data_IF_863534255630
#
_entry.id   IF_863534255630
#
_cell.length_a   1.000
_cell.length_b   1.000
_cell.length_c   1.000
_cell.angle_alpha   90.00
_cell.angle_beta   90.00
_cell.angle_gamma   90.00
#
_symmetry.space_group_name_H-M   'P 1'
#
loop_
_entity.id
_entity.type
_entity.pdbx_description
1 polymer ?
#
# COMPACT_ATOMS: atom_id res chain seq x y z
N UNK A 1 16.35 17.24 12.18
CA UNK A 1 14.86 16.63 11.99
C UNK A 1 14.85 16.23 10.72
N UNK A 2 13.87 14.95 11.22
CA UNK A 2 13.13 14.35 10.19
C UNK A 2 12.14 15.18 9.19
N UNK A 3 12.56 14.75 8.35
CA UNK A 3 11.13 15.44 7.11
C UNK A 3 10.49 14.34 6.78
N UNK A 4 9.35 14.47 5.95
CA UNK A 4 8.36 13.88 5.51
C UNK A 4 9.07 12.42 4.95
N UNK A 5 9.85 12.36 4.18
CA UNK A 5 11.06 11.13 3.38
C UNK A 5 11.56 10.40 4.75
N UNK A 6 12.16 10.58 5.74
CA UNK A 6 12.53 10.17 6.49
C UNK A 6 11.71 9.24 7.72
N UNK A 7 10.11 9.98 7.05
CA UNK A 7 9.34 9.17 8.63
C UNK A 7 9.55 7.63 8.13
N UNK A 8 9.35 6.98 9.16
CA UNK A 8 9.35 5.71 8.85
C UNK A 8 8.11 4.76 8.91
N UNK A 9 8.42 3.88 7.74
CA UNK A 9 7.53 3.14 7.11
C UNK A 9 7.05 2.22 8.10
N UNK A 10 6.02 1.72 8.03
CA UNK A 10 5.61 0.97 9.25
C UNK A 10 5.47 -0.68 8.61
N UNK A 11 5.30 -0.44 7.16
CA UNK A 11 5.50 -2.11 6.72
C UNK A 11 6.20 -1.88 5.34
N UNK A 12 6.48 -3.16 4.83
CA UNK A 12 6.85 -2.87 3.25
C UNK A 12 5.79 -4.03 2.68
N UNK A 13 5.25 -3.70 1.46
CA UNK A 13 4.15 -4.91 0.65
C UNK A 13 4.90 -5.10 -0.90
N UNK A 14 4.44 -6.48 -0.97
CA UNK A 14 4.67 -6.60 -2.65
C UNK A 14 3.21 -6.38 -3.08
N UNK A 15 3.01 -5.37 -3.99
CA UNK A 15 1.63 -5.37 -4.33
C UNK A 15 1.61 -5.43 -5.72
N UNK A 16 0.67 -6.18 -6.52
CA UNK A 16 0.63 -5.33 -7.99
C UNK A 16 -0.93 -5.22 -8.58
N UNK A 17 -1.37 -3.85 -8.76
CA UNK A 17 -1.93 -3.07 -9.19
C UNK A 17 -2.90 -3.63 -10.71
N UNK A 18 -3.93 -4.08 -10.68
CA UNK A 18 -4.70 -4.47 -11.34
C UNK A 18 -4.80 -3.83 -12.63
N UNK A 19 -4.77 -4.25 -14.16
CA UNK A 19 -4.93 -3.45 -15.13
C UNK A 19 -6.48 -2.91 -15.56
N UNK A 20 -6.55 -2.46 -16.23
CA UNK A 20 -7.95 -1.56 -16.49
C UNK A 20 -8.65 -3.13 -17.24
N UNK A 21 -8.50 -3.90 -17.84
CA UNK A 21 -9.14 -5.27 -18.45
C UNK A 21 -9.96 -6.22 -17.09
N UNK A 22 -8.87 -6.06 -16.15
CA UNK A 22 -9.41 -6.73 -14.51
C UNK A 22 -10.04 -5.95 -13.87
N UNK A 23 -10.19 -4.76 -14.12
CA UNK A 23 -11.56 -4.42 -13.58
C UNK A 23 -10.65 -2.92 -12.68
N UNK A 24 -9.13 -2.95 -12.60
CA UNK A 24 -8.79 -1.83 -11.91
C UNK A 24 -9.14 -0.27 -12.36
N UNK A 25 -7.75 0.56 -12.08
CA UNK A 25 -7.89 1.49 -12.37
C UNK A 25 -7.62 1.93 -14.08
N UNK A 26 -8.11 3.27 -14.50
CA UNK A 26 -7.85 3.86 -15.79
C UNK A 26 -6.17 3.73 -16.15
N UNK A 27 -5.69 4.38 -15.19
CA UNK A 27 -4.48 4.72 -15.36
C UNK A 27 -3.30 4.44 -14.28
N UNK A 28 -2.24 4.50 -14.58
CA UNK A 28 -0.70 3.90 -13.28
C UNK A 28 -1.01 5.24 -12.69
N UNK A 29 -0.09 5.18 -11.36
CA UNK A 29 -0.37 5.76 -10.10
C UNK A 29 1.39 6.66 -10.53
N UNK A 30 1.67 7.35 -9.94
CA UNK A 30 2.67 8.24 -10.21
C UNK A 30 2.78 9.61 -9.17
N UNK A 31 3.70 10.20 -8.79
CA UNK A 31 4.09 11.02 -7.99
C UNK A 31 4.42 10.35 -6.58
N UNK A 32 5.07 11.54 -5.44
CA UNK A 32 5.52 10.98 -4.08
C UNK A 32 5.17 10.20 -3.48
N UNK A 33 3.52 10.30 -3.08
CA UNK A 33 2.98 9.27 -2.53
C UNK A 33 1.49 9.13 -2.84
N UNK A 34 0.90 8.04 -2.64
CA UNK A 34 -0.58 7.38 -2.97
C UNK A 34 -1.29 7.23 -1.89
N UNK A 35 -2.30 7.64 -1.48
CA UNK A 35 -3.01 7.47 -0.35
C UNK A 35 -4.63 6.77 -0.92
N UNK A 36 -4.67 5.58 -0.09
CA UNK A 36 -6.03 5.28 -0.38
C UNK A 36 -6.15 4.21 1.12
N UNK A 37 -7.50 3.48 1.09
CA UNK A 37 -7.58 2.25 2.17
C UNK A 37 -6.99 1.11 1.72
N UNK A 38 -6.21 0.50 2.62
CA UNK A 38 -5.95 -0.99 2.78
C UNK A 38 -6.95 -2.18 3.03
N UNK A 39 -7.32 -2.93 2.32
CA UNK A 39 -8.54 -3.87 3.05
C UNK A 39 -7.76 -4.87 3.77
N UNK A 40 -7.90 -5.16 4.86
CA UNK A 40 -7.09 -5.95 5.82
C UNK A 40 -8.50 -6.61 6.64
N UNK A 41 -8.56 -8.27 6.34
CA UNK A 41 -9.68 -9.03 7.32
C UNK A 41 -10.83 -8.58 6.53
N UNK A 42 -11.28 -7.72 5.30
CA UNK A 42 -12.49 -7.07 5.29
C UNK A 42 -12.46 -5.48 5.33
N UNK A 43 -11.57 -5.61 6.37
CA UNK A 43 -11.41 -3.92 7.39
C UNK A 43 -10.60 -2.97 6.25
N UNK A 44 -11.50 -1.20 6.21
CA UNK A 44 -10.65 -0.78 5.74
C UNK A 44 -9.70 0.11 6.42
N UNK A 45 -8.28 0.59 6.26
CA UNK A 45 -7.38 1.32 7.12
C UNK A 45 -6.60 2.21 6.22
N UNK A 46 -6.89 3.64 6.36
CA UNK A 46 -5.98 4.38 5.79
C UNK A 46 -4.89 4.53 5.69
N UNK A 47 -4.36 4.43 4.46
CA UNK A 47 -2.73 4.24 4.31
C UNK A 47 -1.93 5.19 3.30
N UNK A 48 -0.85 5.38 3.20
CA UNK A 48 -0.55 5.96 2.44
C UNK A 48 0.99 5.33 2.34
N UNK A 49 1.23 5.16 0.69
CA UNK A 49 1.69 4.60 0.12
C UNK A 49 3.19 5.18 -0.58
N UNK A 50 4.64 5.22 -0.10
CA UNK A 50 5.82 6.12 -0.42
C UNK A 50 6.34 5.59 -2.24
N UNK A 51 5.80 6.30 -2.88
CA UNK A 51 6.05 5.67 -4.35
C UNK A 51 7.61 6.06 -5.06
N UNK A 52 7.97 7.21 -4.05
CA UNK A 52 9.46 7.72 -4.41
C UNK A 52 9.31 8.70 -5.65
N UNK A 53 8.65 9.12 -5.95
CA UNK A 53 8.77 9.60 -7.37
C UNK A 53 8.54 9.06 -8.72
N UNK A 54 8.14 7.29 -8.30
CA UNK A 54 8.10 6.32 -9.33
C UNK A 54 6.83 6.30 -10.22
N UNK A 55 6.93 5.94 -11.30
CA UNK A 55 5.20 5.66 -11.81
C UNK A 55 5.30 3.70 -11.53
N UNK A 56 4.02 3.70 -11.16
CA UNK A 56 3.99 2.30 -10.97
C UNK A 56 3.00 2.00 -11.83
N UNK A 57 3.14 1.49 -12.96
CA UNK A 57 2.32 0.57 -14.07
C UNK A 57 1.48 -0.43 -13.62
N UNK A 58 0.24 -0.47 -14.05
CA UNK A 58 -1.15 -1.20 -13.83
C UNK A 58 -0.18 -2.99 -14.09
N UNK A 59 -0.52 -4.09 -13.52
CA UNK A 59 -0.34 -5.43 -14.49
C UNK A 59 1.28 -5.66 -13.70
N UNK A 60 1.95 -5.00 -13.18
CA UNK A 60 2.97 -5.10 -12.81
C UNK A 60 3.23 -5.29 -10.92
N UNK A 61 4.80 -6.02 -10.49
CA UNK A 61 4.54 -6.04 -9.13
C UNK A 61 5.68 -5.16 -9.17
N UNK A 62 5.31 -4.45 -7.74
CA UNK A 62 6.70 -3.71 -6.93
C UNK A 62 6.73 -4.12 -5.15
N UNK A 63 7.60 -3.33 -4.92
CA UNK A 63 7.32 -3.94 -3.58
C UNK A 63 8.20 -2.35 -3.16
N UNK A 64 6.98 -1.65 -2.16
CA UNK A 64 6.42 -0.44 -1.76
C UNK A 64 6.11 -0.07 -0.31
N UNK A 65 6.76 0.68 -0.23
CA UNK A 65 6.96 1.09 1.67
C UNK A 65 5.31 1.93 2.16
N UNK A 66 5.07 1.55 3.30
CA UNK A 66 3.63 1.84 3.71
C UNK A 66 3.59 2.57 4.94
N UNK A 67 2.81 3.86 5.50
CA UNK A 67 2.61 4.13 6.69
C UNK A 67 1.16 3.86 6.35
N UNK A 68 0.68 3.78 7.90
CA UNK A 68 -0.27 4.00 8.34
C UNK A 68 -1.08 4.88 9.28
N UNK A 69 -2.03 5.52 8.75
CA UNK A 69 -3.03 6.59 9.55
C UNK A 69 -2.69 6.22 10.65
N UNK A 70 -3.33 4.84 11.28
CA UNK A 70 -3.29 4.81 12.64
C UNK A 70 -2.48 3.30 12.81
N UNK A 71 -1.06 3.61 13.18
CA UNK A 71 -0.26 2.28 13.01
C UNK A 71 -0.81 1.17 14.22
N UNK A 72 -1.13 1.72 15.36
CA UNK A 72 -1.64 1.08 16.85
C UNK A 72 -2.75 0.15 16.52
N UNK A 73 -3.63 0.70 15.39
CA UNK A 73 -4.55 -0.36 15.20
C UNK A 73 -4.32 -1.41 14.26
N UNK A 74 -3.45 -1.15 13.71
CA UNK A 74 -3.63 -2.28 11.91
C UNK A 74 -2.02 -3.23 12.64
N UNK A 75 -0.98 -2.90 12.98
CA UNK A 75 -0.26 -3.64 12.90
C UNK A 75 -0.30 -4.97 13.86
N UNK A 76 -0.91 -4.38 14.90
CA UNK A 76 -1.39 -5.86 15.50
C UNK A 76 -1.95 -7.27 14.58
N UNK A 77 -2.51 -6.45 13.36
CA UNK A 77 -3.33 -7.65 12.31
C UNK A 77 -2.40 -8.28 11.71
N UNK A 78 -1.24 -7.72 11.43
CA UNK A 78 -0.61 -8.26 10.29
C UNK A 78 0.55 -8.93 10.33
N UNK A 79 1.08 -9.72 9.88
CA UNK A 79 2.05 -10.82 9.77
C UNK A 79 2.60 -10.64 8.74
N UNK A 80 3.80 -11.82 8.01
CA UNK A 80 4.58 -11.81 6.82
C UNK A 80 3.56 -12.56 5.99
N UNK A 81 3.69 -12.26 4.79
CA UNK A 81 2.81 -12.79 3.43
C UNK A 81 1.01 -12.81 3.59
N UNK A 82 0.81 -11.69 4.56
CA UNK A 82 -0.56 -11.87 4.87
C UNK A 82 -1.28 -10.90 3.68
N UNK A 83 -2.38 -10.96 3.32
CA UNK A 83 -3.26 -10.86 1.93
C UNK A 83 -3.73 -9.46 2.42
N UNK A 84 -3.46 -8.63 1.08
CA UNK A 84 -4.12 -7.15 1.26
C UNK A 84 -4.73 -6.85 0.35
N UNK A 85 -5.31 -5.79 0.03
CA UNK A 85 -5.94 -4.99 -1.01
C UNK A 85 -6.19 -3.55 -0.91
N UNK A 86 -5.72 -2.60 -1.77
CA UNK A 86 -5.60 -1.45 -1.88
C UNK A 86 -7.30 -1.34 -2.40
N UNK A 87 -7.98 -0.57 -2.22
CA UNK A 87 -9.41 -0.15 -2.57
C UNK A 87 -9.45 1.46 -3.01
N UNK A 88 -9.97 1.64 -3.89
CA UNK A 88 -10.69 3.00 -4.46
C UNK A 88 -11.48 3.05 -5.29
N UNK A 89 -12.99 2.58 -3.81
CA UNK A 89 -14.14 2.78 -4.64
C UNK A 89 -14.61 1.21 -5.22
N UNK A 90 -13.19 -0.05 -5.26
CA UNK A 90 -13.27 -0.94 -5.87
C UNK A 90 -11.81 -1.38 -5.58
N UNK A 91 -11.80 -3.07 -5.63
CA UNK A 91 -10.21 -3.49 -5.43
C UNK A 91 -9.72 -3.03 -6.80
N UNK A 92 -8.59 -2.07 -6.27
CA UNK A 92 -7.68 -1.57 -7.32
C UNK A 92 -6.32 -2.17 -7.69
N UNK A 93 -6.26 -3.54 -6.45
CA UNK A 93 -4.70 -4.02 -6.35
C UNK A 93 -4.65 -4.55 -5.53
N UNK A 94 -3.90 -6.16 -5.42
CA UNK A 94 -3.67 -6.96 -4.57
C UNK A 94 -2.02 -7.23 -4.17
N UNK A 95 -2.02 -7.44 -3.01
CA UNK A 95 -0.65 -7.77 -2.47
C UNK A 95 -0.61 -8.71 -1.15
N UNK A 96 0.73 -8.50 -0.35
CA UNK A 96 0.74 -9.22 1.02
C UNK A 96 2.13 -8.58 1.77
N UNK A 97 2.02 -8.64 2.69
CA UNK A 97 2.88 -7.68 3.79
C UNK A 97 4.17 -8.54 3.36
N UNK A 98 5.34 -7.75 3.52
CA UNK A 98 6.98 -8.65 3.30
C UNK A 98 7.35 -8.10 5.09
N UNK A 99 7.53 -6.90 4.96
CA UNK A 99 7.93 -6.73 6.63
C UNK A 99 7.46 -5.67 7.20
N UNK A 100 7.51 -6.18 8.50
CA UNK A 100 7.11 -5.20 9.42
C UNK A 100 7.96 -4.62 10.21
N UNK A 101 7.62 -3.35 10.67
CA UNK A 101 9.14 -2.55 11.19
C UNK A 101 8.22 -2.09 12.42
N UNK A 102 9.55 -1.83 13.29
CA UNK A 102 9.25 -1.76 14.58
C UNK A 102 9.60 -0.35 15.10
N UNK A 103 8.91 0.12 14.68
CA UNK A 103 9.10 2.13 14.72
C UNK A 103 8.97 2.58 15.96
#
# INVERSE_FOLDING_TARGET
>A
MADLHDSKRDVTINVRFKTTEEGGRKTPISGEFYACPMLIDGKGFDCRIDLDGKKVELGHNYVLSVKFLNRSSVVPLLYPKKPVILWEGKDIANGEILEIFDN
#
